data_IF_296354860137
#
_entry.id   IF_296354860137
#
_cell.length_a   1.000
_cell.length_b   1.000
_cell.length_c   1.000
_cell.angle_alpha   90.00
_cell.angle_beta   90.00
_cell.angle_gamma   90.00
#
_symmetry.space_group_name_H-M   'P 1'
#
loop_
_entity.id
_entity.type
_entity.pdbx_description
1 polymer ?
#
# COMPACT_ATOMS: atom_id res chain seq x y z
N UNK A 1 71.53 18.39 43.83
CA UNK A 1 71.42 17.27 42.93
C UNK A 1 70.00 16.20 43.18
N UNK A 2 69.42 17.03 42.63
CA UNK A 2 67.52 16.75 42.62
C UNK A 2 67.20 17.01 41.20
N UNK A 3 67.83 17.35 40.17
CA UNK A 3 67.20 17.91 38.84
C UNK A 3 67.61 16.53 37.78
N UNK A 4 69.09 15.72 38.30
CA UNK A 4 68.80 14.54 37.25
C UNK A 4 68.12 13.18 37.04
N UNK A 5 67.33 12.52 38.29
CA UNK A 5 66.90 11.70 38.32
C UNK A 5 65.11 11.63 37.51
N UNK A 6 64.58 13.22 37.27
CA UNK A 6 63.41 13.06 36.28
C UNK A 6 63.62 12.84 35.02
N UNK A 7 64.59 12.91 34.36
CA UNK A 7 65.22 12.68 32.67
C UNK A 7 65.21 11.59 31.93
N UNK A 8 65.41 10.77 33.98
CA UNK A 8 65.81 8.90 33.22
C UNK A 8 64.33 8.21 33.15
N UNK A 9 63.36 8.39 33.92
CA UNK A 9 62.41 7.71 33.56
C UNK A 9 61.49 8.43 32.55
N UNK A 10 61.76 9.22 31.39
CA UNK A 10 60.96 9.60 30.89
C UNK A 10 61.56 8.90 29.32
N UNK A 11 62.30 8.27 29.23
CA UNK A 11 62.90 7.34 28.31
C UNK A 11 62.36 5.92 28.16
N UNK A 12 62.36 5.38 29.57
CA UNK A 12 62.10 4.31 29.37
C UNK A 12 60.63 3.60 28.97
N UNK A 13 59.32 4.67 28.88
CA UNK A 13 58.29 4.24 28.52
C UNK A 13 58.04 4.50 27.28
N UNK A 14 58.73 4.58 26.25
CA UNK A 14 58.60 4.84 24.75
C UNK A 14 58.84 3.84 24.02
N UNK A 15 59.15 2.72 24.57
CA UNK A 15 59.46 1.70 23.68
C UNK A 15 58.71 0.26 23.58
N UNK A 16 57.37 0.39 23.86
CA UNK A 16 56.75 -0.53 23.99
C UNK A 16 55.16 -0.33 22.98
N UNK A 17 55.08 0.81 22.58
CA UNK A 17 54.37 0.01 20.99
C UNK A 17 54.99 -0.02 20.09
N UNK A 18 55.55 -1.50 19.41
CA UNK A 18 55.37 -1.85 18.72
C UNK A 18 53.85 -2.12 17.95
N UNK A 19 53.68 -1.55 16.79
CA UNK A 19 52.73 -1.66 16.00
C UNK A 19 52.07 -3.31 15.84
N UNK A 20 51.53 -4.04 16.23
CA UNK A 20 50.98 -5.39 15.98
C UNK A 20 50.61 -5.20 14.45
N UNK A 21 51.66 -5.30 13.39
CA UNK A 21 51.59 -6.02 11.84
C UNK A 21 50.45 -7.21 12.18
N UNK A 22 49.48 -7.21 12.14
CA UNK A 22 48.61 -8.33 11.53
C UNK A 22 49.34 -8.91 10.61
N UNK A 23 49.72 -9.64 10.53
CA UNK A 23 50.22 -10.21 9.47
C UNK A 23 49.06 -11.38 8.50
N UNK A 24 48.66 -10.42 7.75
CA UNK A 24 47.45 -10.84 6.72
C UNK A 24 48.05 -12.52 6.07
N UNK A 25 47.67 -13.22 7.19
CA UNK A 25 48.01 -14.65 6.23
C UNK A 25 47.06 -14.64 4.46
N UNK A 26 48.05 -14.94 3.73
CA UNK A 26 47.68 -15.00 2.45
C UNK A 26 46.42 -16.39 2.63
N UNK A 27 45.01 -15.97 2.17
CA UNK A 27 43.82 -16.95 2.18
C UNK A 27 44.42 -18.02 1.09
N UNK A 28 44.08 -19.27 1.92
CA UNK A 28 44.19 -20.70 0.52
C UNK A 28 43.60 -20.71 -0.15
N UNK A 29 44.14 -20.63 -1.26
CA UNK A 29 43.39 -20.67 -2.76
C UNK A 29 41.85 -21.36 -2.26
N UNK A 30 41.00 -20.95 -2.94
CA UNK A 30 39.48 -21.96 -2.58
C UNK A 30 37.96 -21.03 -3.35
N UNK A 31 37.18 -21.68 -2.89
CA UNK A 31 36.01 -20.63 -3.69
C UNK A 31 35.59 -19.76 -2.87
N UNK A 32 34.34 -18.66 -3.23
CA UNK A 32 33.61 -17.91 -2.36
C UNK A 32 32.09 -17.59 -3.17
N UNK A 33 31.37 -16.97 -2.42
CA UNK A 33 29.77 -16.81 -2.94
C UNK A 33 29.63 -15.48 -2.26
N UNK A 34 28.97 -14.71 -3.45
CA UNK A 34 28.59 -13.42 -3.07
C UNK A 34 27.62 -12.81 -3.78
N UNK A 35 27.06 -11.40 -3.32
CA UNK A 35 26.06 -10.41 -3.72
C UNK A 35 26.98 -9.64 -4.85
N UNK A 36 26.27 -9.18 -5.99
CA UNK A 36 26.38 -8.25 -6.35
C UNK A 36 25.48 -7.11 -5.90
N UNK A 37 25.88 -6.16 -5.53
CA UNK A 37 25.01 -5.15 -5.35
C UNK A 37 24.90 -4.49 -6.86
N UNK A 38 23.77 -3.70 -6.92
CA UNK A 38 23.93 -2.39 -8.25
C UNK A 38 24.23 -0.90 -7.92
N UNK A 39 24.60 -1.12 -6.66
CA UNK A 39 25.09 0.21 -6.07
C UNK A 39 26.40 -0.35 -5.52
N UNK A 40 27.34 0.95 -5.17
CA UNK A 40 28.95 0.82 -4.09
C UNK A 40 28.67 0.46 -2.48
N UNK A 41 26.92 0.56 -2.39
CA UNK A 41 26.87 0.40 -1.05
C UNK A 41 26.33 -1.33 -0.72
N UNK A 42 26.93 -2.08 -0.01
CA UNK A 42 26.99 -3.24 0.07
C UNK A 42 25.65 -3.48 1.32
N UNK A 43 25.12 -2.26 1.93
CA UNK A 43 23.83 -2.16 3.00
C UNK A 43 22.57 -1.30 2.37
N UNK A 44 22.99 -1.46 0.80
CA UNK A 44 21.38 -0.87 0.73
C UNK A 44 20.57 -2.28 0.08
N UNK A 45 19.17 -1.96 0.85
CA UNK A 45 18.37 -3.31 0.31
C UNK A 45 17.87 -3.21 -1.17
N UNK A 46 17.54 -4.02 -1.72
CA UNK A 46 17.23 -4.96 -3.07
C UNK A 46 15.63 -4.26 -2.90
N UNK A 47 14.43 -3.31 -3.56
CA UNK A 47 13.82 -3.05 -3.59
C UNK A 47 12.87 -3.14 -4.64
N UNK A 48 11.47 -3.88 -3.99
CA UNK A 48 10.84 -4.66 -4.80
C UNK A 48 10.07 -3.88 -5.71
N UNK A 49 10.11 -4.39 -6.57
CA UNK A 49 8.79 -3.28 -7.60
C UNK A 49 7.21 -3.70 -7.05
N UNK A 50 6.11 -2.99 -7.73
CA UNK A 50 4.78 -2.80 -6.90
C UNK A 50 4.15 -4.27 -7.52
N UNK A 51 4.62 -4.87 -8.33
CA UNK A 51 4.20 -6.32 -8.31
C UNK A 51 4.82 -7.23 -7.09
N UNK A 52 5.66 -7.03 -6.61
CA UNK A 52 6.11 -8.03 -5.67
C UNK A 52 7.32 -8.65 -6.00
N UNK A 53 8.18 -8.18 -6.99
CA UNK A 53 9.09 -9.24 -7.91
C UNK A 53 10.52 -8.19 -8.08
N UNK A 54 11.87 -8.75 -7.61
CA UNK A 54 13.10 -8.37 -8.04
C UNK A 54 14.02 -9.58 -8.62
N UNK A 55 14.96 -9.00 -9.19
CA UNK A 55 15.94 -9.90 -9.58
C UNK A 55 17.08 -9.34 -8.72
N UNK A 56 17.89 -10.42 -7.61
CA UNK A 56 19.42 -10.13 -7.51
C UNK A 56 20.03 -10.90 -8.33
N UNK A 57 21.48 -10.32 -8.41
CA UNK A 57 22.60 -10.77 -8.93
C UNK A 57 23.71 -11.46 -8.11
N UNK A 58 24.17 -12.59 -8.04
CA UNK A 58 24.84 -13.35 -7.31
C UNK A 58 26.18 -13.89 -7.70
N UNK A 59 27.31 -13.99 -7.36
CA UNK A 59 28.32 -14.47 -8.03
C UNK A 59 29.14 -15.92 -7.45
N UNK A 60 29.53 -17.12 -7.81
CA UNK A 60 30.48 -17.73 -7.49
C UNK A 60 31.87 -17.38 -7.90
N UNK A 61 33.25 -17.42 -7.19
CA UNK A 61 34.59 -17.17 -7.40
C UNK A 61 35.44 -18.34 -7.09
N UNK A 62 36.07 -19.41 -8.09
CA UNK A 62 36.66 -20.23 -8.12
C UNK A 62 38.11 -19.75 -7.80
N UNK A 63 38.95 -19.52 -6.96
CA UNK A 63 40.38 -19.52 -6.56
C UNK A 63 41.19 -21.10 -6.64
N UNK A 64 40.37 -21.97 -7.27
CA UNK A 64 41.13 -23.58 -7.02
C UNK A 64 41.41 -23.88 -8.67
N UNK A 65 42.38 -24.84 -8.39
CA UNK A 65 43.14 -25.37 -9.85
C UNK A 65 42.25 -26.29 -10.01
N UNK A 66 41.08 -26.93 -9.62
CA UNK A 66 39.97 -27.57 -10.25
C UNK A 66 38.57 -26.75 -10.90
N UNK A 67 37.82 -27.34 -11.63
CA UNK A 67 36.91 -26.68 -11.47
C UNK A 67 35.73 -27.39 -10.19
N UNK A 68 35.25 -26.35 -9.90
CA UNK A 68 34.03 -26.54 -8.49
C UNK A 68 32.52 -26.89 -8.95
N UNK A 69 31.79 -28.11 -8.98
CA UNK A 69 30.55 -27.91 -9.02
C UNK A 69 29.70 -27.78 -7.48
N UNK A 70 28.84 -26.56 -7.30
CA UNK A 70 27.97 -25.93 -6.41
C UNK A 70 26.64 -26.54 -6.33
N UNK A 71 25.89 -26.67 -5.26
CA UNK A 71 24.44 -26.72 -5.64
C UNK A 71 24.01 -25.52 -4.68
N UNK A 72 22.89 -25.05 -4.88
CA UNK A 72 22.24 -23.79 -4.47
C UNK A 72 20.90 -24.22 -3.73
N UNK A 73 20.51 -23.47 -2.76
CA UNK A 73 19.32 -23.46 -1.96
C UNK A 73 19.55 -22.22 -1.62
N UNK A 74 18.10 -21.57 -1.22
CA UNK A 74 17.34 -19.97 -0.83
C UNK A 74 16.02 -19.78 0.13
N UNK A 75 16.62 -18.82 0.87
CA UNK A 75 15.30 -18.61 1.31
C UNK A 75 15.16 -17.49 1.57
N UNK A 76 14.26 -17.15 0.82
CA UNK A 76 13.40 -15.73 0.62
C UNK A 76 12.26 -15.13 1.75
N UNK A 77 12.15 -14.10 1.95
CA UNK A 77 10.75 -13.68 3.04
C UNK A 77 9.36 -13.23 2.22
N UNK A 78 8.70 -12.85 3.48
CA UNK A 78 7.77 -12.75 2.88
C UNK A 78 6.35 -13.14 1.95
N UNK A 79 7.15 -14.95 1.87
CA UNK A 79 6.24 -15.88 1.80
C UNK A 79 6.81 -15.87 -0.42
N UNK A 80 7.24 -15.40 -0.47
CA UNK A 80 7.86 -14.63 -1.85
C UNK A 80 8.24 -16.51 -2.18
N UNK A 81 8.21 -16.29 -3.63
CA UNK A 81 8.72 -17.65 -4.65
C UNK A 81 10.14 -17.30 -5.23
N UNK A 82 10.48 -18.37 -5.44
CA UNK A 82 12.14 -17.88 -6.28
C UNK A 82 12.56 -18.72 -7.63
N UNK A 83 13.01 -18.25 -8.72
CA UNK A 83 13.94 -18.98 -9.38
C UNK A 83 15.10 -18.60 -9.29
N UNK A 84 15.86 -19.65 -9.60
CA UNK A 84 17.63 -19.67 -9.15
C UNK A 84 17.79 -20.69 -10.31
N UNK A 85 19.45 -20.66 -10.38
CA UNK A 85 20.25 -22.29 -10.40
C UNK A 85 20.33 -23.22 -9.33
N UNK A 86 19.73 -24.37 -9.94
CA UNK A 86 20.13 -25.27 -8.96
C UNK A 86 21.47 -25.86 -8.81
N UNK A 87 22.18 -26.30 -10.12
CA UNK A 87 24.00 -26.87 -9.10
C UNK A 87 24.27 -26.20 -10.98
N UNK A 88 25.53 -25.94 -10.42
CA UNK A 88 26.41 -25.43 -11.61
C UNK A 88 28.42 -25.38 -11.58
N UNK A 89 28.74 -25.55 -12.40
CA UNK A 89 29.98 -25.86 -12.27
C UNK A 89 30.55 -24.77 -12.66
N UNK A 90 31.57 -24.14 -12.13
CA UNK A 90 32.79 -22.63 -12.12
C UNK A 90 33.83 -23.93 -12.50
N UNK A 91 34.88 -23.19 -13.79
CA UNK A 91 36.28 -23.51 -13.79
C UNK A 91 36.89 -22.91 -13.07
N UNK A 92 38.48 -23.68 -13.20
CA UNK A 92 39.25 -23.43 -11.97
C UNK A 92 39.83 -21.83 -12.74
N UNK A 93 39.85 -20.93 -11.74
CA UNK A 93 40.68 -19.57 -11.50
C UNK A 93 39.03 -18.60 -12.28
N UNK A 94 38.21 -19.00 -12.28
CA UNK A 94 37.06 -18.22 -13.38
C UNK A 94 36.38 -17.69 -12.19
N UNK A 95 35.80 -16.44 -11.95
CA UNK A 95 34.23 -16.22 -11.62
C UNK A 95 32.97 -15.96 -12.40
N UNK A 96 31.62 -16.58 -12.08
CA UNK A 96 30.67 -16.90 -12.85
C UNK A 96 29.34 -16.38 -11.86
N UNK A 97 28.72 -15.21 -12.59
CA UNK A 97 27.51 -14.89 -12.12
C UNK A 97 26.32 -15.15 -12.64
N UNK A 98 25.46 -15.27 -12.14
CA UNK A 98 23.84 -15.89 -11.74
C UNK A 98 23.08 -15.00 -11.17
N UNK A 99 21.52 -14.97 -11.54
CA UNK A 99 20.53 -14.36 -10.98
C UNK A 99 19.29 -15.57 -10.39
N UNK A 100 19.38 -14.33 -9.36
CA UNK A 100 17.62 -15.44 -8.47
C UNK A 100 16.48 -14.21 -8.76
N UNK A 101 15.99 -14.55 -9.36
CA UNK A 101 14.30 -14.13 -8.92
C UNK A 101 13.73 -14.22 -7.99
N UNK A 102 13.48 -13.21 -7.17
CA UNK A 102 12.03 -13.28 -6.44
C UNK A 102 10.82 -12.77 -6.73
N UNK A 103 9.78 -13.43 -6.57
CA UNK A 103 8.37 -13.31 -7.21
C UNK A 103 7.02 -13.39 -6.20
N UNK A 104 5.82 -13.25 -7.12
CA UNK A 104 4.94 -13.22 -6.11
C UNK A 104 4.58 -13.21 -4.63
N UNK A 105 5.26 -11.80 -4.26
CA UNK A 105 5.31 -11.20 -2.79
C UNK A 105 4.01 -10.54 -2.81
N UNK A 106 3.02 -10.39 -1.86
CA UNK A 106 1.86 -9.67 -2.30
C UNK A 106 2.08 -8.01 -1.32
N UNK A 107 3.02 -7.05 -1.40
CA UNK A 107 3.69 -6.08 -1.36
C UNK A 107 2.69 -5.13 -0.74
N UNK A 108 1.55 -5.10 -0.78
CA UNK A 108 0.18 -4.21 -0.30
C UNK A 108 -0.10 -5.00 1.43
N UNK A 109 0.44 -6.45 1.33
CA UNK A 109 -0.06 -7.27 3.13
C UNK A 109 0.86 -6.36 4.13
N UNK A 110 2.09 -5.77 3.47
CA UNK A 110 3.78 -5.62 4.50
C UNK A 110 3.51 -3.67 4.60
N UNK A 111 3.86 -3.41 5.37
CA UNK A 111 4.51 -2.00 6.06
C UNK A 111 5.13 -1.48 4.54
N UNK A 112 4.88 -0.37 3.88
CA UNK A 112 6.32 0.13 3.25
C UNK A 112 7.33 0.33 4.00
N UNK A 113 8.37 0.18 3.13
CA UNK A 113 9.89 0.60 3.80
C UNK A 113 10.19 -0.97 4.63
N UNK A 114 9.40 -1.80 4.73
CA UNK A 114 9.87 -2.81 5.61
C UNK A 114 11.06 -3.66 5.18
N UNK A 115 11.80 -4.02 5.47
CA UNK A 115 13.28 -4.82 5.21
C UNK A 115 13.58 -6.54 5.76
N UNK A 116 13.83 -7.28 5.19
CA UNK A 116 13.63 -8.42 5.65
C UNK A 116 15.41 -9.05 5.07
N UNK A 117 15.71 -10.23 5.21
CA UNK A 117 16.93 -11.07 4.94
C UNK A 117 16.71 -11.77 4.21
N UNK A 118 16.98 -12.16 2.86
CA UNK A 118 17.27 -13.30 1.96
C UNK A 118 18.56 -13.63 2.21
N UNK A 119 18.93 -15.45 1.97
CA UNK A 119 19.61 -15.77 2.10
C UNK A 119 19.97 -17.13 0.26
N UNK A 120 21.48 -17.04 0.58
CA UNK A 120 21.81 -17.41 -0.76
C UNK A 120 22.83 -18.96 -0.06
N UNK A 121 22.35 -20.38 -0.16
CA UNK A 121 23.91 -21.01 0.17
C UNK A 121 24.31 -21.76 -0.72
N UNK A 122 25.75 -21.40 -1.25
CA UNK A 122 26.23 -22.81 -1.88
C UNK A 122 26.60 -23.70 -0.89
N UNK A 123 26.66 -24.97 -1.73
CA UNK A 123 27.01 -26.53 -0.98
C UNK A 123 28.03 -26.49 -2.48
N UNK A 124 29.38 -27.05 -1.95
CA UNK A 124 30.20 -27.75 -2.94
C UNK A 124 29.81 -28.65 -2.94
N UNK A 125 29.62 -30.01 -4.07
CA UNK A 125 29.63 -30.68 -4.31
C UNK A 125 30.77 -31.76 -4.88
N UNK A 126 31.46 -31.05 -5.50
CA UNK A 126 32.15 -31.98 -6.42
C UNK A 126 33.22 -31.14 -6.66
N UNK A 127 35.06 -31.36 -6.88
CA UNK A 127 36.21 -31.12 -7.32
C UNK A 127 36.47 -31.93 -8.29
N UNK A 128 36.19 -30.90 -9.65
CA UNK A 128 36.47 -32.23 -10.70
C UNK A 128 35.83 -32.80 -11.11
N UNK A 129 36.14 -33.97 -10.84
CA UNK A 129 35.22 -35.24 -11.02
C UNK A 129 34.89 -36.00 -9.59
N UNK A 130 35.78 -35.54 -9.04
CA UNK A 130 35.83 -35.80 -7.33
C UNK A 130 34.50 -35.61 -6.17
N UNK A 131 33.78 -36.72 -5.99
CA UNK A 131 32.63 -35.83 -4.51
C UNK A 131 33.40 -35.21 -3.82
N UNK A 132 32.35 -34.49 -3.31
CA UNK A 132 33.14 -33.78 -1.72
C UNK A 132 32.25 -34.63 -0.86
N UNK A 133 32.58 -35.31 0.09
CA UNK A 133 32.38 -36.05 0.87
C UNK A 133 31.90 -35.15 2.32
N UNK A 134 32.89 -34.18 2.38
CA UNK A 134 32.57 -33.57 3.62
C UNK A 134 31.96 -31.74 3.07
N UNK A 135 30.75 -31.48 4.04
CA UNK A 135 30.11 -30.33 3.26
C UNK A 135 30.60 -29.37 3.46
N UNK A 136 31.01 -28.16 2.56
CA UNK A 136 31.72 -26.99 2.39
C UNK A 136 30.65 -25.80 1.77
N UNK A 137 29.73 -25.34 2.47
CA UNK A 137 29.06 -24.03 2.68
C UNK A 137 28.92 -22.94 2.94
N UNK A 138 29.02 -21.97 1.79
CA UNK A 138 29.10 -20.64 1.72
C UNK A 138 27.62 -19.73 1.99
N UNK A 139 27.36 -19.02 2.65
CA UNK A 139 26.01 -17.77 2.35
C UNK A 139 26.95 -16.70 2.40
N UNK A 140 25.89 -16.25 1.50
CA UNK A 140 25.66 -14.61 1.00
C UNK A 140 24.33 -14.14 1.25
N UNK A 141 24.40 -13.36 2.42
CA UNK A 141 23.09 -12.18 3.10
C UNK A 141 22.91 -11.51 2.77
N UNK A 142 21.16 -10.94 1.60
CA UNK A 142 20.83 -9.74 1.69
C UNK A 142 19.76 -9.17 1.90
N UNK A 143 19.53 -8.35 1.63
CA UNK A 143 18.22 -7.55 2.14
C UNK A 143 16.86 -7.09 1.19
N UNK A 144 15.66 -7.60 1.22
CA UNK A 144 14.60 -7.51 0.82
C UNK A 144 14.12 -6.40 1.25
N UNK A 145 13.59 -5.26 0.70
CA UNK A 145 12.37 -3.81 1.10
C UNK A 145 11.23 -3.65 0.36
N UNK A 146 10.16 -3.74 0.91
CA UNK A 146 8.72 -3.28 0.31
C UNK A 146 9.02 -1.89 -0.06
N UNK A 147 7.81 -2.19 -1.41
CA UNK A 147 8.07 -0.45 -2.10
C UNK A 147 7.16 0.28 -1.01
N UNK A 148 7.18 1.44 -1.20
CA UNK A 148 5.74 2.21 -0.45
C UNK A 148 5.09 2.50 -2.03
N UNK A 149 3.42 2.49 -1.37
CA UNK A 149 2.05 2.03 -2.57
C UNK A 149 1.44 3.32 -2.13
N UNK A 150 1.29 4.12 -2.81
CA UNK A 150 0.37 5.40 -2.71
C UNK A 150 -0.96 4.71 -3.44
N UNK A 151 -2.17 4.57 -3.00
CA UNK A 151 -3.21 4.44 -3.17
C UNK A 151 -4.64 4.62 -2.94
N UNK A 152 -5.21 5.64 -2.99
CA UNK A 152 -6.61 6.02 -2.70
C UNK A 152 -7.25 5.63 -4.40
N UNK A 153 -8.43 5.49 -3.07
CA UNK A 153 -10.08 5.42 -4.05
C UNK A 153 -11.26 5.98 -3.55
N UNK A 154 -11.42 6.85 -4.50
CA UNK A 154 -12.61 7.32 -4.35
C UNK A 154 -13.87 6.64 -4.81
N UNK A 155 -15.02 7.07 -3.82
CA UNK A 155 -16.17 6.02 -4.41
C UNK A 155 -17.29 6.85 -4.00
N UNK A 156 -18.06 7.78 -5.04
CA UNK A 156 -18.87 8.85 -4.85
C UNK A 156 -19.75 7.67 -4.64
N UNK A 157 -21.22 8.12 -3.58
CA UNK A 157 -22.60 7.76 -3.73
C UNK A 157 -23.53 7.86 -4.58
N UNK A 158 -24.22 6.56 -5.31
CA UNK A 158 -25.15 6.84 -5.87
C UNK A 158 -26.70 7.75 -5.16
N UNK A 159 -26.90 8.58 -5.79
CA UNK A 159 -28.65 9.34 -5.79
C UNK A 159 -29.48 8.74 -5.09
N UNK A 160 -30.29 9.31 -4.13
CA UNK A 160 -31.32 8.58 -3.94
C UNK A 160 -32.43 8.83 -5.15
N UNK A 161 -32.71 9.26 -5.46
CA UNK A 161 -33.23 8.89 -6.44
C UNK A 161 -33.42 10.62 -7.75
N UNK A 162 -34.48 11.01 -8.24
CA UNK A 162 -34.18 12.49 -9.04
C UNK A 162 -34.37 13.63 -8.24
N UNK A 163 -33.61 14.44 -8.89
CA UNK A 163 -33.95 15.85 -8.10
C UNK A 163 -34.73 16.52 -8.90
N UNK A 164 -35.75 17.83 -8.25
CA UNK A 164 -36.02 18.44 -8.53
C UNK A 164 -35.07 20.05 -8.76
N UNK A 165 -35.72 20.66 -10.32
CA UNK A 165 -35.39 22.12 -10.37
C UNK A 165 -35.67 23.08 -9.35
N UNK A 166 -34.26 24.05 -8.60
CA UNK A 166 -34.44 24.52 -7.99
C UNK A 166 -34.14 23.82 -6.38
N UNK A 167 -34.41 22.52 -6.71
CA UNK A 167 -33.70 21.65 -5.09
C UNK A 167 -32.40 21.62 -5.24
N UNK A 168 -31.33 20.89 -3.84
CA UNK A 168 -30.56 20.27 -3.50
C UNK A 168 -30.28 19.13 -3.18
N UNK A 169 -29.36 18.14 -3.46
CA UNK A 169 -29.52 16.92 -3.33
C UNK A 169 -27.68 16.41 -2.38
N UNK A 170 -27.52 15.57 -1.84
CA UNK A 170 -26.31 15.55 -0.87
C UNK A 170 -25.95 14.05 -1.48
N UNK A 171 -24.76 14.29 -1.84
CA UNK A 171 -23.96 12.73 -2.34
C UNK A 171 -22.95 12.95 -1.12
N UNK A 172 -22.36 11.60 -0.80
CA UNK A 172 -21.04 11.44 0.01
C UNK A 172 -20.02 10.76 -1.18
N UNK A 173 -19.09 11.58 -0.34
CA UNK A 173 -17.68 10.72 -1.25
C UNK A 173 -17.13 10.20 -0.38
N UNK A 174 -16.70 8.71 -0.46
CA UNK A 174 -15.89 7.71 0.47
C UNK A 174 -14.50 7.95 -0.14
N UNK A 175 -13.71 8.07 0.37
CA UNK A 175 -12.47 7.79 -0.03
C UNK A 175 -11.07 7.31 0.98
N UNK A 176 -10.92 5.46 0.21
CA UNK A 176 -10.71 4.25 0.94
C UNK A 176 -8.69 4.20 0.58
N UNK A 177 -7.81 4.38 1.30
CA UNK A 177 -6.43 4.61 1.54
C UNK A 177 -6.15 2.87 1.39
N UNK A 178 -5.66 2.32 0.34
CA UNK A 178 -5.74 0.91 -0.56
C UNK A 178 -4.06 0.61 -0.63
N UNK A 179 -3.19 1.57 -0.34
CA UNK A 179 -1.63 1.56 0.01
C UNK A 179 -0.86 1.31 1.14
N UNK A 180 0.03 1.39 1.44
CA UNK A 180 0.81 0.52 2.42
C UNK A 180 1.74 1.64 3.51
N UNK A 181 1.24 2.24 2.97
CA UNK A 181 1.50 3.70 3.71
C UNK A 181 0.20 4.38 4.35
N UNK A 182 0.65 5.24 5.38
CA UNK A 182 -0.43 6.50 5.71
C UNK A 182 -0.47 7.60 4.58
N UNK A 183 -1.43 7.78 4.06
CA UNK A 183 -1.85 8.41 2.68
C UNK A 183 -2.95 9.78 3.21
N UNK A 184 -3.16 11.40 2.28
CA UNK A 184 -3.99 12.17 2.30
C UNK A 184 -4.60 12.13 1.00
N UNK A 185 -5.73 12.56 1.19
CA UNK A 185 -5.84 13.66 -0.51
C UNK A 185 -4.99 14.53 -0.19
N UNK A 186 -4.42 14.55 -1.83
CA UNK A 186 -3.61 15.95 -2.10
C UNK A 186 -5.06 17.05 -2.97
N UNK A 187 -5.48 16.89 -3.36
CA UNK A 187 -6.47 17.25 -4.18
C UNK A 187 -7.64 17.23 -4.67
N UNK A 188 -8.54 17.89 -4.80
CA UNK A 188 -9.97 17.31 -4.86
C UNK A 188 -10.47 18.50 -6.03
N UNK A 189 -11.12 17.91 -7.22
CA UNK A 189 -11.36 18.32 -8.33
C UNK A 189 -12.99 17.56 -9.07
N UNK A 190 -13.80 18.45 -9.03
CA UNK A 190 -15.57 18.37 -9.50
C UNK A 190 -15.84 18.69 -10.47
N UNK A 191 -16.03 17.98 -11.57
CA UNK A 191 -16.62 18.72 -12.91
C UNK A 191 -18.32 18.07 -13.20
N UNK A 192 -18.94 18.57 -13.62
CA UNK A 192 -20.23 18.06 -14.10
C UNK A 192 -20.19 18.66 -15.75
N UNK A 193 -21.46 18.28 -16.85
CA UNK A 193 -21.84 18.32 -17.80
C UNK A 193 -23.25 19.05 -17.86
N UNK A 194 -23.68 19.99 -17.06
CA UNK A 194 -24.95 20.16 -16.94
C UNK A 194 -24.46 21.78 -16.39
N UNK A 195 -24.43 23.22 -17.26
CA UNK A 195 -24.07 24.43 -17.12
C UNK A 195 -25.18 24.99 -15.82
N UNK A 196 -26.01 24.58 -15.46
CA UNK A 196 -27.20 24.80 -14.55
C UNK A 196 -27.14 24.29 -12.61
N UNK A 197 -26.12 23.29 -12.93
CA UNK A 197 -25.97 22.52 -11.82
C UNK A 197 -24.74 23.20 -11.18
N UNK A 198 -24.62 23.29 -9.83
CA UNK A 198 -23.64 23.78 -9.07
C UNK A 198 -23.30 23.16 -8.01
N UNK A 199 -22.14 23.13 -7.58
CA UNK A 199 -21.26 22.26 -6.36
C UNK A 199 -20.89 23.02 -5.42
N UNK A 200 -20.87 22.63 -4.16
CA UNK A 200 -20.32 23.18 -3.12
C UNK A 200 -18.94 22.81 -2.80
N UNK A 201 -17.79 23.78 -1.82
CA UNK A 201 -16.75 22.97 -1.11
C UNK A 201 -16.88 21.92 -0.46
N UNK A 202 -18.00 21.25 -0.25
CA UNK A 202 -18.07 20.19 1.24
C UNK A 202 -16.79 19.21 1.25
N UNK A 203 -16.11 18.78 0.35
CA UNK A 203 -15.04 17.94 0.18
C UNK A 203 -13.44 18.55 0.01
N UNK A 204 -13.47 19.92 0.22
CA UNK A 204 -12.07 20.21 0.94
C UNK A 204 -11.61 19.93 2.07
N UNK A 205 -12.52 19.69 3.17
CA UNK A 205 -12.35 19.04 4.31
C UNK A 205 -11.49 17.34 4.08
N UNK A 206 -11.47 16.75 2.86
CA UNK A 206 -10.69 15.57 3.29
C UNK A 206 -9.24 15.94 2.69
N UNK A 207 -8.95 16.77 2.54
CA UNK A 207 -7.34 17.32 1.88
C UNK A 207 -6.63 17.43 3.63
N UNK A 208 -7.76 17.65 4.67
CA UNK A 208 -6.92 17.84 6.17
C UNK A 208 -6.86 16.85 6.97
N UNK A 209 -7.12 15.48 6.34
CA UNK A 209 -7.26 14.49 7.28
C UNK A 209 -6.45 13.17 6.85
N UNK A 210 -5.46 12.62 7.66
CA UNK A 210 -4.99 11.43 6.99
C UNK A 210 -5.59 9.91 7.13
N UNK A 211 -5.39 9.31 6.36
CA UNK A 211 -6.08 7.81 6.23
C UNK A 211 -4.99 6.90 6.79
N UNK A 212 -5.18 6.35 7.82
CA UNK A 212 -4.69 5.00 7.99
C UNK A 212 -4.71 3.75 7.11
N UNK A 213 -3.66 2.76 6.75
CA UNK A 213 -3.63 1.68 6.08
C UNK A 213 -5.19 1.07 6.10
N UNK A 214 -6.05 0.82 4.87
CA UNK A 214 -6.54 0.01 5.08
C UNK A 214 -7.94 0.56 5.73
N UNK A 215 -7.95 2.16 5.74
CA UNK A 215 -8.76 2.92 6.71
C UNK A 215 -9.89 4.14 5.69
N UNK A 216 -10.92 4.43 5.98
CA UNK A 216 -11.66 5.60 5.16
C UNK A 216 -11.88 6.75 5.52
N UNK A 217 -12.13 7.80 4.88
CA UNK A 217 -12.74 8.90 5.44
C UNK A 217 -13.99 9.70 4.23
N UNK A 218 -14.97 10.28 4.83
CA UNK A 218 -15.96 10.61 3.98
C UNK A 218 -16.27 12.34 3.96
N UNK A 219 -16.80 12.73 3.03
CA UNK A 219 -16.85 13.94 2.65
C UNK A 219 -18.10 14.02 1.72
N UNK A 220 -18.77 15.11 2.35
CA UNK A 220 -20.49 15.34 1.77
C UNK A 220 -20.59 16.24 0.33
N UNK A 221 -20.75 16.08 -0.49
CA UNK A 221 -20.78 17.32 -1.61
C UNK A 221 -22.20 17.56 -1.35
N UNK A 222 -22.78 18.61 -1.53
CA UNK A 222 -24.38 19.47 -1.87
C UNK A 222 -23.97 19.83 -3.53
N UNK A 223 -25.26 19.23 -4.02
CA UNK A 223 -25.38 19.50 -5.74
C UNK A 223 -26.72 20.15 -5.57
N UNK A 224 -26.65 21.57 -6.31
CA UNK A 224 -27.62 22.16 -6.20
C UNK A 224 -28.17 22.52 -7.85
N UNK A 225 -29.62 22.12 -8.26
CA UNK A 225 -30.19 22.13 -9.67
C UNK A 225 -30.80 23.98 -9.20
N UNK A 226 -30.60 25.01 -10.39
CA UNK A 226 -31.07 26.06 -10.96
C UNK A 226 -32.47 25.71 -11.25
N UNK A 227 -33.36 26.96 -10.79
CA UNK A 227 -35.00 26.76 -10.97
C UNK A 227 -34.99 26.55 -12.60
N UNK A 228 -34.39 27.40 -12.90
CA UNK A 228 -34.92 27.11 -14.53
C UNK A 228 -34.15 26.09 -15.21
N UNK A 229 -33.38 25.06 -14.49
CA UNK A 229 -32.79 23.57 -15.33
C UNK A 229 -34.24 22.89 -15.95
N UNK A 230 -33.45 22.34 -16.90
CA UNK A 230 -34.70 21.47 -17.76
C UNK A 230 -34.15 20.13 -17.20
N UNK A 231 -35.11 19.49 -17.34
CA UNK A 231 -35.50 18.67 -17.35
C UNK A 231 -33.89 17.40 -17.98
N UNK A 232 -33.10 16.77 -17.67
CA UNK A 232 -31.57 16.56 -18.02
C UNK A 232 -31.13 15.67 -17.01
N UNK A 233 -30.40 14.77 -17.59
CA UNK A 233 -29.20 13.57 -16.60
C UNK A 233 -27.91 14.04 -17.21
N UNK A 234 -27.87 14.63 -15.60
CA UNK A 234 -26.33 14.81 -14.75
C UNK A 234 -25.76 14.22 -14.76
N UNK A 235 -24.02 14.27 -15.22
CA UNK A 235 -22.93 12.96 -15.27
C UNK A 235 -22.20 14.23 -14.18
N UNK A 236 -21.86 13.74 -12.65
CA UNK A 236 -20.74 14.48 -12.25
C UNK A 236 -19.57 13.81 -11.66
N UNK A 237 -18.93 13.99 -11.75
CA UNK A 237 -17.30 13.57 -11.85
C UNK A 237 -16.57 14.11 -10.47
N UNK A 238 -15.59 13.24 -9.63
CA UNK A 238 -14.99 13.61 -8.47
C UNK A 238 -13.41 12.92 -8.57
N UNK A 239 -12.48 13.91 -8.88
CA UNK A 239 -11.17 13.18 -8.76
C UNK A 239 -10.74 13.69 -7.74
N UNK A 240 -9.56 12.54 -7.25
CA UNK A 240 -9.04 12.95 -6.08
C UNK A 240 -7.48 12.29 -6.66
N UNK A 241 -6.88 13.72 -5.85
CA UNK A 241 -4.94 12.97 -6.41
C UNK A 241 -4.63 12.65 -4.18
N UNK A 242 -3.48 11.82 -4.92
CA UNK A 242 -2.61 11.19 -3.23
C UNK A 242 -1.64 12.05 -3.25
N UNK A 243 -1.50 12.77 -1.95
CA UNK A 243 -0.91 14.08 -1.30
C UNK A 243 0.64 12.92 -1.24
N UNK A 244 0.50 11.69 -1.09
CA UNK A 244 1.91 11.19 -1.01
C UNK A 244 2.78 10.47 -1.91
N UNK A 245 1.83 10.31 -3.11
CA UNK A 245 2.34 9.95 -4.32
C UNK A 245 3.37 11.26 -5.01
N UNK A 246 2.28 12.64 -4.82
CA UNK A 246 2.96 13.93 -4.99
C UNK A 246 4.35 14.29 -4.57
N UNK A 247 4.29 13.94 -3.17
CA UNK A 247 5.35 14.38 -2.35
C UNK A 247 6.51 13.07 -2.87
N UNK A 248 6.23 12.47 -3.04
CA UNK A 248 7.19 11.27 -3.68
C UNK A 248 7.45 11.60 -5.07
N UNK A 249 6.89 12.32 -6.08
CA UNK A 249 7.16 12.88 -7.28
C UNK A 249 6.64 11.65 -8.28
N UNK A 250 5.38 10.74 -7.93
CA UNK A 250 4.92 10.09 -8.47
C UNK A 250 3.67 11.05 -8.66
N UNK A 251 2.42 10.54 -9.29
CA UNK A 251 1.02 11.12 -9.71
C UNK A 251 -0.03 9.81 -9.44
N UNK A 252 -0.53 9.81 -8.27
CA UNK A 252 -1.69 9.09 -8.20
C UNK A 252 -2.99 9.41 -7.85
N UNK A 253 -4.17 9.31 -9.00
CA UNK A 253 -5.71 9.95 -9.10
C UNK A 253 -6.35 8.63 -8.91
N UNK A 254 -7.41 9.14 -8.36
CA UNK A 254 -8.58 8.23 -8.12
C UNK A 254 -9.94 9.30 -9.11
N UNK A 255 -10.62 8.37 -10.04
CA UNK A 255 -12.11 9.41 -10.54
C UNK A 255 -12.99 8.23 -9.79
N UNK A 256 -14.20 8.71 -9.63
CA UNK A 256 -15.43 8.53 -9.18
C UNK A 256 -16.72 8.86 -9.83
N UNK A 257 -17.51 9.01 -10.38
CA UNK A 257 -18.87 9.42 -11.22
C UNK A 257 -19.88 8.90 -10.86
N UNK A 258 -21.14 9.87 -10.92
CA UNK A 258 -22.66 9.18 -10.82
C UNK A 258 -23.53 10.29 -11.67
N UNK A 259 -24.74 9.24 -11.94
CA UNK A 259 -25.28 10.25 -12.68
C UNK A 259 -26.44 11.03 -11.72
N UNK A 260 -26.81 11.96 -11.84
CA UNK A 260 -28.32 12.94 -11.63
C UNK A 260 -29.17 12.86 -12.67
N UNK A 261 -29.96 12.86 -11.92
CA UNK A 261 -31.83 13.29 -13.14
C UNK A 261 -31.96 14.61 -12.47
N UNK A 262 -32.48 15.33 -13.38
CA UNK A 262 -32.64 16.65 -12.52
C UNK A 262 -34.11 16.15 -13.44
N UNK A 263 -35.47 16.81 -12.33
CA UNK A 263 -36.64 16.92 -12.83
C UNK A 263 -37.54 18.29 -12.84
N UNK A 264 -38.34 18.73 -13.85
CA UNK A 264 -39.02 19.46 -13.45
C UNK A 264 -40.03 19.67 -12.01
N UNK A 265 -40.23 20.51 -11.07
CA UNK A 265 -40.86 21.02 -9.81
C UNK A 265 -42.13 20.19 -9.97
N UNK A 266 -42.94 19.01 -9.59
CA UNK A 266 -44.01 18.73 -9.15
C UNK A 266 -45.27 20.08 -9.98
N UNK A 267 -45.93 19.82 -10.59
CA UNK A 267 -47.02 20.62 -11.01
C UNK A 267 -48.56 20.54 -10.16
N UNK A 268 -48.15 21.48 -8.96
CA UNK A 268 -49.94 21.00 -8.38
C UNK A 268 -50.63 21.03 -9.53
N UNK A 269 -51.49 20.11 -9.96
CA UNK A 269 -52.11 19.96 -10.76
C UNK A 269 -53.64 20.84 -9.50
N UNK A 270 -53.54 22.18 -9.60
CA UNK A 270 -55.24 22.29 -9.20
C UNK A 270 -56.33 21.72 -9.96
N UNK A 271 -56.82 20.97 -9.36
CA UNK A 271 -57.91 20.35 -9.79
C UNK A 271 -59.35 20.97 -10.11
N UNK A 272 -59.38 21.67 -11.50
CA UNK A 272 -60.13 22.36 -11.77
C UNK A 272 -61.63 22.36 -11.34
N UNK A 273 -61.78 22.94 -10.67
CA UNK A 273 -63.05 23.53 -9.86
C UNK A 273 -63.81 22.94 -10.65
N UNK A 274 -64.83 21.76 -10.36
CA UNK A 274 -65.80 21.31 -10.98
C UNK A 274 -67.33 22.83 -10.03
N UNK A 275 -67.62 23.89 -10.48
CA UNK A 275 -68.30 24.88 -10.43
C UNK A 275 -69.71 23.63 -10.50
N UNK A 276 -70.12 22.96 -9.30
CA UNK A 276 -71.48 22.27 -9.44
C UNK A 276 -72.22 22.96 -7.93
N UNK A 277 -73.02 23.78 -8.40
CA UNK A 277 -74.08 24.62 -7.08
C UNK A 277 -75.07 23.38 -6.99
N UNK A 278 -74.87 22.52 -5.17
CA UNK A 278 -75.68 22.04 -4.78
C UNK A 278 -75.07 21.79 -3.37
N UNK A 279 -75.87 22.88 -2.49
CA UNK A 279 -75.92 22.50 -0.80
C UNK A 279 -75.96 21.42 -0.48
N UNK A 280 -75.20 20.36 0.06
CA UNK A 280 -75.39 19.67 1.11
C UNK A 280 -74.11 19.53 2.64
N UNK A 281 -74.53 19.60 3.70
CA UNK A 281 -73.50 19.83 4.90
C UNK A 281 -73.24 18.17 4.76
N UNK A 282 -72.34 17.66 4.39
CA UNK A 282 -71.65 16.53 4.64
C UNK A 282 -70.49 16.62 5.70
N UNK A 283 -70.58 16.15 6.97
CA UNK A 283 -69.71 16.44 8.01
C UNK A 283 -68.67 15.19 7.42
N UNK A 284 -67.21 14.81 6.87
CA UNK A 284 -66.19 14.31 6.65
C UNK A 284 -65.31 13.65 7.63
N UNK A 285 -65.54 13.07 8.59
CA UNK A 285 -64.93 12.81 9.65
C UNK A 285 -63.74 12.16 8.65
N UNK A 286 -62.50 12.79 8.85
CA UNK A 286 -60.87 12.56 8.65
C UNK A 286 -60.82 11.36 9.03
N UNK A 287 -60.91 10.15 9.44
CA UNK A 287 -60.39 9.60 9.84
C UNK A 287 -58.64 8.94 9.43
N UNK A 288 -57.82 9.44 10.20
CA UNK A 288 -56.26 8.97 9.77
C UNK A 288 -55.74 7.72 9.87
N UNK A 289 -55.75 6.75 9.29
CA UNK A 289 -55.25 5.57 9.24
C UNK A 289 -53.58 5.89 9.74
N UNK A 290 -53.42 6.18 11.24
CA UNK A 290 -51.68 5.67 11.68
C UNK A 290 -52.00 4.32 11.55
N UNK A 291 -50.99 3.68 10.68
CA UNK A 291 -50.77 2.24 10.51
C UNK A 291 -50.08 2.31 11.58
N UNK A 292 -50.05 1.19 12.86
CA UNK A 292 -49.66 1.42 13.97
C UNK A 292 -49.02 0.01 13.73
N UNK A 293 -47.21 0.32 13.32
CA UNK A 293 -46.22 -0.85 13.58
C UNK A 293 -46.02 -1.24 14.91
N UNK A 294 -46.84 -2.28 14.57
CA UNK A 294 -46.49 -3.06 16.04
C UNK A 294 -44.69 -3.40 16.86
N UNK A 295 -44.86 -2.62 18.34
CA UNK A 295 -43.93 -3.17 19.34
C UNK A 295 -43.07 -4.75 19.40
N UNK A 296 -44.11 -5.65 19.20
CA UNK A 296 -43.76 -7.18 19.08
C UNK A 296 -42.17 -7.47 18.48
N UNK A 297 -41.39 -6.93 17.83
CA UNK A 297 -40.28 -7.27 17.35
C UNK A 297 -38.97 -6.63 18.21
N UNK A 298 -39.53 -6.03 19.47
CA UNK A 298 -38.44 -5.44 20.36
C UNK A 298 -38.05 -6.34 21.60
N UNK A 299 -39.34 -6.76 21.95
CA UNK A 299 -39.57 -7.42 23.09
C UNK A 299 -38.66 -8.85 23.09
N UNK A 300 -38.67 -10.00 21.58
CA UNK A 300 -37.71 -10.63 21.61
C UNK A 300 -36.47 -10.68 21.14
N UNK A 301 -35.95 -9.26 21.35
CA UNK A 301 -34.55 -9.20 20.86
C UNK A 301 -34.11 -9.23 22.75
N UNK A 302 -34.87 -8.69 23.44
CA UNK A 302 -34.41 -8.62 24.71
C UNK A 302 -34.32 -9.35 25.64
N UNK A 303 -35.21 -10.66 24.93
CA UNK A 303 -35.70 -11.92 25.47
C UNK A 303 -34.11 -12.70 25.35
N UNK A 304 -33.51 -12.95 23.90
CA UNK A 304 -32.36 -13.81 23.72
C UNK A 304 -31.47 -13.50 24.19
N UNK A 305 -30.91 -11.76 24.49
CA UNK A 305 -29.65 -11.11 25.16
C UNK A 305 -29.89 -11.53 25.96
N UNK A 306 -30.76 -12.12 27.19
CA UNK A 306 -30.96 -12.36 28.39
C UNK A 306 -30.69 -13.82 29.08
N UNK A 307 -30.36 -14.77 27.80
CA UNK A 307 -30.50 -16.46 28.35
C UNK A 307 -28.63 -16.50 27.98
N UNK A 308 -27.86 -15.80 27.26
CA UNK A 308 -26.59 -15.82 27.03
C UNK A 308 -25.72 -15.63 28.34
N UNK A 309 -26.63 -15.27 28.95
CA UNK A 309 -25.21 -14.79 30.52
C UNK A 309 -25.81 -15.64 31.41
N UNK A 310 -25.77 -16.48 31.30
CA UNK A 310 -26.20 -18.34 32.61
C UNK A 310 -25.05 -19.32 31.63
N UNK A 311 -24.23 -18.97 30.90
CA UNK A 311 -23.39 -19.96 31.06
C UNK A 311 -21.77 -19.79 30.87
#
# INVERSE_FOLDING_TARGET
MRTAFIFLSGILGMCLIAPLSVSQQPSAPGWDLGIDYPQEDEDEPFKLNNGGSVVVSFFVSNDELLPITIDFTYEVPFEGEFDGPESETIGAGNNKSFSLTVMNIEVGDFSAELTEEFTITGTLVARGSVPQLIPDSREALGQLQIPTIHSLRATLSEPVGPMNSGSEMTLTLEVKNLGNVVDRVGSVEISDNCPLLTTDDGLDSLTTKDIPIGGQIQGSLTVTASQSHPQRNCDIEVTISSNGATISGGSEMSESNVRVSVEPPPTNQENPESTDDNDEIIEQVVSSNLSFVGLLPILCVILLASMDKRR
#
